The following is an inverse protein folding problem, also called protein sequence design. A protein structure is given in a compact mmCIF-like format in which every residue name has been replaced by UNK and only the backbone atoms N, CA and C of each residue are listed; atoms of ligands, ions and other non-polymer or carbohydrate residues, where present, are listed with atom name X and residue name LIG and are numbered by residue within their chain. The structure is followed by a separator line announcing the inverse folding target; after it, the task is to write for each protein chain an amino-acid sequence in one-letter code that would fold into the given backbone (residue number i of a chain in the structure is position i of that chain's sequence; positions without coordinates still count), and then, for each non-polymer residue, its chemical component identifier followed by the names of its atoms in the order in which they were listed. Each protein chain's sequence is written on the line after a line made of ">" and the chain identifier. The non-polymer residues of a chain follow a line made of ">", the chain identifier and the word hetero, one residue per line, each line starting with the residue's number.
data_IF_486180774049
#
_entry.id   IF_486180774049
#
_cell.length_a   1.000
_cell.length_b   1.000
_cell.length_c   1.000
_cell.angle_alpha   90.00
_cell.angle_beta   90.00
_cell.angle_gamma   90.00
#
_symmetry.space_group_name_H-M   'P 1'
#
loop_
_entity.id
_entity.type
_entity.pdbx_description
1 polymer ?
#
# COMPACT_ATOMS: atom_id res chain seq x y z
N UNK A 1 8.96 -35.35 16.42
CA UNK A 1 9.46 -33.90 16.35
C UNK A 1 10.72 -33.53 16.70
N UNK A 2 11.29 -32.36 16.42
CA UNK A 2 12.26 -32.31 16.87
C UNK A 2 12.27 -32.41 18.50
N UNK A 3 13.34 -32.65 19.00
CA UNK A 3 13.97 -32.48 20.29
C UNK A 3 14.10 -31.34 21.39
N UNK A 4 14.70 -30.26 20.83
CA UNK A 4 14.60 -28.90 20.78
C UNK A 4 13.91 -27.78 19.40
N UNK A 5 12.82 -27.73 19.54
CA UNK A 5 12.01 -26.66 18.35
C UNK A 5 12.50 -25.80 18.77
N UNK A 6 13.29 -25.06 19.84
CA UNK A 6 14.06 -23.47 20.03
C UNK A 6 14.63 -23.37 18.25
N UNK A 7 15.75 -24.57 18.11
CA UNK A 7 16.27 -24.26 17.18
C UNK A 7 15.99 -24.31 15.65
N UNK A 8 14.65 -24.04 15.79
CA UNK A 8 14.22 -23.01 14.18
C UNK A 8 14.24 -22.17 14.46
N UNK A 9 14.16 -21.30 15.44
CA UNK A 9 13.82 -19.71 15.48
C UNK A 9 15.00 -18.83 15.62
N UNK A 10 15.41 -18.25 15.11
CA UNK A 10 16.84 -17.10 14.82
C UNK A 10 16.41 -15.68 15.57
N UNK A 11 17.24 -15.55 16.84
CA UNK A 11 17.17 -14.13 17.31
C UNK A 11 17.15 -12.86 16.03
N UNK A 12 16.52 -12.21 16.07
CA UNK A 12 16.37 -10.84 15.51
C UNK A 12 17.69 -10.19 15.65
N UNK A 13 18.63 -9.93 14.29
CA UNK A 13 20.08 -8.90 14.45
C UNK A 13 19.71 -7.60 15.10
N UNK A 14 20.25 -6.76 15.78
CA UNK A 14 20.59 -5.55 16.55
C UNK A 14 20.66 -4.66 15.43
N UNK A 15 19.85 -3.36 15.41
CA UNK A 15 19.72 -2.31 14.61
C UNK A 15 21.15 -1.29 15.07
N UNK A 16 21.96 -0.84 15.08
CA UNK A 16 22.96 -0.21 14.97
C UNK A 16 22.65 1.60 15.09
N UNK A 17 21.78 1.99 15.88
CA UNK A 17 21.64 3.38 15.86
C UNK A 17 21.66 3.85 17.16
N UNK A 18 23.13 4.33 17.53
CA UNK A 18 23.11 4.73 18.65
C UNK A 18 22.91 6.12 19.17
N UNK A 19 22.96 6.71 18.20
CA UNK A 19 22.47 8.03 18.37
C UNK A 19 20.96 8.24 18.69
N UNK A 20 19.86 7.44 18.15
CA UNK A 20 18.63 7.23 18.47
C UNK A 20 18.10 8.25 19.69
N UNK A 21 16.81 9.26 18.87
CA UNK A 21 16.16 10.34 19.73
C UNK A 21 14.97 9.92 19.84
N UNK A 22 14.45 8.87 19.39
CA UNK A 22 13.23 8.11 19.62
C UNK A 22 12.68 8.27 21.02
N UNK A 23 13.63 7.68 22.36
CA UNK A 23 13.11 7.45 23.48
C UNK A 23 13.27 8.43 24.28
N UNK A 24 13.48 9.52 23.83
CA UNK A 24 13.40 11.18 24.46
C UNK A 24 12.68 12.46 23.97
N UNK A 25 11.78 11.52 23.04
CA UNK A 25 10.56 12.57 22.33
C UNK A 25 9.48 12.22 23.24
N UNK A 26 8.58 13.11 22.84
CA UNK A 26 6.73 12.89 23.38
C UNK A 26 6.11 13.50 22.05
N UNK A 27 4.87 13.11 22.00
CA UNK A 27 4.03 13.04 20.51
C UNK A 27 3.20 14.09 21.01
N UNK A 28 3.25 15.36 20.37
CA UNK A 28 2.92 16.46 20.84
C UNK A 28 1.79 17.30 19.46
N UNK A 29 1.97 16.88 18.23
CA UNK A 29 0.70 16.94 16.98
C UNK A 29 0.50 15.51 17.05
N UNK A 30 -1.26 15.30 16.08
CA UNK A 30 -1.37 14.22 15.52
C UNK A 30 -0.78 14.04 14.38
N UNK A 31 -0.71 12.83 13.71
CA UNK A 31 0.04 12.53 12.88
C UNK A 31 -0.99 12.26 11.75
N UNK A 32 -0.55 12.40 10.39
CA UNK A 32 -1.38 12.21 8.89
C UNK A 32 -2.06 11.40 9.02
N UNK A 33 -3.06 10.56 9.35
CA UNK A 33 -3.68 9.00 9.28
C UNK A 33 -4.76 9.16 8.20
N UNK A 34 -4.03 7.67 7.72
CA UNK A 34 -4.35 6.97 6.28
C UNK A 34 -5.65 5.31 6.92
N UNK A 35 -6.64 5.25 6.73
CA UNK A 35 -7.76 4.24 7.37
C UNK A 35 -7.83 2.93 6.58
N UNK A 36 -7.38 1.61 6.83
CA UNK A 36 -7.02 0.85 5.65
C UNK A 36 -8.04 0.05 5.89
N UNK A 37 -9.70 0.21 6.72
CA UNK A 37 -10.14 -0.60 6.72
C UNK A 37 -10.87 -0.98 5.62
N UNK A 38 -11.40 -0.63 4.54
CA UNK A 38 -11.94 -0.71 3.40
C UNK A 38 -11.27 -1.46 2.58
N UNK A 39 -9.96 -2.12 3.08
CA UNK A 39 -9.35 -2.82 2.24
C UNK A 39 -8.97 -4.53 2.99
N UNK A 40 -7.32 -3.36 3.70
CA UNK A 40 -6.75 -4.53 4.72
C UNK A 40 -7.17 -4.94 5.65
N UNK A 41 -8.07 -3.99 6.42
CA UNK A 41 -9.28 -4.34 7.46
C UNK A 41 -10.30 -5.44 6.76
N UNK A 42 -10.52 -5.30 6.06
CA UNK A 42 -12.33 -6.01 5.14
C UNK A 42 -11.54 -7.35 4.82
N UNK A 43 -10.48 -7.72 4.50
CA UNK A 43 -9.37 -8.45 3.91
C UNK A 43 -9.36 -9.38 4.96
N UNK A 44 -8.64 -9.15 6.32
CA UNK A 44 -8.70 -9.82 7.27
C UNK A 44 -10.32 -10.70 7.68
N UNK A 45 -11.36 -9.92 7.30
CA UNK A 45 -13.06 -10.97 7.66
C UNK A 45 -12.78 -11.94 7.16
N UNK A 46 -14.01 -13.27 8.22
CA UNK A 46 -14.44 -14.10 7.63
C UNK A 46 -15.53 -14.05 6.84
N UNK A 47 -15.79 -13.02 7.08
CA UNK A 47 -17.31 -12.31 6.14
C UNK A 47 -17.01 -11.61 5.49
N UNK A 48 -16.09 -11.25 4.50
CA UNK A 48 -15.77 -9.63 3.71
C UNK A 48 -17.32 -8.89 3.82
N UNK A 49 -16.93 -7.53 3.80
CA UNK A 49 -17.81 -6.48 3.91
C UNK A 49 -18.23 -6.92 2.28
N UNK A 50 -20.11 -6.60 2.32
CA UNK A 50 -20.55 -6.50 0.90
C UNK A 50 -20.54 -4.60 0.89
N UNK A 51 -21.44 -4.28 -0.34
CA UNK A 51 -21.38 -2.91 -0.53
C UNK A 51 -21.85 -2.19 0.37
N UNK A 52 -23.12 -2.25 1.31
CA UNK A 52 -23.73 -1.84 1.55
C UNK A 52 -22.86 -1.47 3.50
N UNK A 53 -22.18 -2.96 3.56
CA UNK A 53 -21.22 -2.58 5.00
C UNK A 53 -20.16 -1.62 4.80
N UNK A 54 -19.49 -1.84 3.14
CA UNK A 54 -18.62 -1.18 2.90
C UNK A 54 -18.85 0.69 2.69
N UNK A 55 -19.84 0.98 1.84
CA UNK A 55 -20.53 2.22 2.35
C UNK A 55 -20.52 2.88 3.60
N UNK A 56 -21.32 1.88 4.63
CA UNK A 56 -21.58 2.31 5.72
C UNK A 56 -19.91 2.93 6.37
N UNK A 57 -19.48 2.00 6.55
CA UNK A 57 -17.79 2.26 6.82
C UNK A 57 -17.06 3.36 5.98
N UNK A 58 -16.84 3.56 5.12
CA UNK A 58 -16.09 4.51 4.30
C UNK A 58 -17.20 5.90 4.99
N UNK A 59 -18.66 5.71 5.06
CA UNK A 59 -19.59 7.34 5.57
C UNK A 59 -18.95 7.61 6.93
N UNK A 60 -18.49 6.60 7.90
CA UNK A 60 -17.87 6.74 9.48
C UNK A 60 -16.85 6.87 9.41
N UNK A 61 -15.71 6.96 8.37
CA UNK A 61 -14.21 6.92 8.36
C UNK A 61 -14.34 8.67 7.89
N UNK A 62 -15.32 8.85 6.83
CA UNK A 62 -15.42 10.50 6.85
C UNK A 62 -15.45 11.36 7.85
N UNK A 63 -16.57 10.62 8.96
CA UNK A 63 -17.55 11.45 10.08
C UNK A 63 -16.07 11.60 10.75
N UNK A 64 -15.65 10.32 10.93
CA UNK A 64 -14.15 10.72 12.06
C UNK A 64 -13.85 11.92 11.73
N UNK A 65 -13.44 12.27 10.49
CA UNK A 65 -12.25 13.34 9.71
C UNK A 65 -11.25 12.91 9.67
N UNK A 66 -10.94 11.37 8.93
CA UNK A 66 -9.76 11.09 8.27
C UNK A 66 -9.93 11.27 7.07
N UNK A 67 -8.61 12.15 6.49
CA UNK A 67 -8.28 12.79 5.00
C UNK A 67 -8.19 11.39 3.71
N UNK A 68 -6.98 10.75 4.33
CA UNK A 68 -6.41 9.81 3.95
C UNK A 68 -7.33 7.93 3.59
N UNK A 69 -7.97 7.30 2.82
CA UNK A 69 -8.71 6.16 2.63
C UNK A 69 -8.60 5.35 1.90
N UNK A 70 -7.77 4.15 2.37
CA UNK A 70 -7.50 2.98 1.39
C UNK A 70 -9.25 2.63 0.85
N UNK A 71 -9.75 2.20 -0.22
CA UNK A 71 -11.33 1.84 -0.43
C UNK A 71 -10.65 0.39 -1.13
N UNK A 72 -9.53 0.11 -1.58
CA UNK A 72 -9.64 -1.38 -1.96
C UNK A 72 -8.80 -1.94 -3.13
N UNK A 73 -8.74 -2.72 -3.58
CA UNK A 73 -7.52 -3.50 -4.37
C UNK A 73 -8.45 -3.92 -5.40
N UNK A 74 -8.43 -2.99 -6.81
CA UNK A 74 -8.97 -3.26 -8.03
C UNK A 74 -8.59 -4.39 -8.69
N UNK A 75 -7.61 -5.12 -8.39
CA UNK A 75 -7.31 -5.81 -9.39
C UNK A 75 -7.57 -7.37 -8.84
N UNK A 76 -8.26 -7.33 -7.39
CA UNK A 76 -8.72 -8.35 -6.76
C UNK A 76 -9.98 -9.21 -7.32
N UNK A 77 -10.84 -8.07 -7.86
CA UNK A 77 -12.09 -8.76 -8.94
C UNK A 77 -13.11 -7.63 -9.06
N UNK A 78 -13.75 -8.08 -9.84
CA UNK A 78 -14.99 -7.01 -10.27
C UNK A 78 -15.57 -6.47 -9.42
N UNK A 79 -16.00 -7.15 -8.19
CA UNK A 79 -16.73 -6.22 -6.80
C UNK A 79 -15.83 -5.21 -6.48
N UNK A 80 -14.46 -5.43 -6.72
CA UNK A 80 -13.60 -4.43 -6.04
C UNK A 80 -13.33 -3.12 -6.57
N UNK A 81 -13.47 -3.36 -8.03
CA UNK A 81 -13.22 -2.40 -8.82
C UNK A 81 -14.64 -1.75 -9.41
N UNK A 82 -15.84 -2.21 -9.43
CA UNK A 82 -16.84 -1.76 -9.37
C UNK A 82 -17.48 -0.83 -8.28
N UNK A 83 -16.67 -1.33 -7.01
CA UNK A 83 -17.19 -0.30 -5.71
C UNK A 83 -16.48 0.72 -5.80
N UNK A 84 -15.00 1.04 -6.68
CA UNK A 84 -14.14 2.19 -6.75
C UNK A 84 -14.57 3.22 -7.46
N UNK A 85 -14.80 2.40 -8.81
CA UNK A 85 -15.37 3.27 -9.94
C UNK A 85 -16.60 3.81 -9.16
N UNK A 86 -17.90 3.02 -8.82
CA UNK A 86 -19.21 3.46 -8.07
C UNK A 86 -18.85 4.87 -6.95
N UNK A 87 -17.73 4.79 -6.43
CA UNK A 87 -17.60 5.42 -5.05
C UNK A 87 -17.31 6.97 -5.50
N UNK A 88 -16.12 6.77 -6.71
CA UNK A 88 -15.37 8.08 -8.00
C UNK A 88 -16.42 8.82 -8.45
N UNK A 89 -17.32 7.58 -8.79
CA UNK A 89 -18.86 8.49 -9.68
C UNK A 89 -20.18 8.95 -8.93
N UNK A 90 -20.10 8.69 -7.52
CA UNK A 90 -21.16 8.77 -6.64
C UNK A 90 -20.70 10.08 -6.33
N UNK A 91 -20.29 10.63 -6.12
CA UNK A 91 -19.68 12.11 -5.57
C UNK A 91 -19.47 12.71 -3.87
N UNK A 92 -19.53 11.24 -3.43
CA UNK A 92 -19.42 10.96 -1.65
C UNK A 92 -17.81 11.33 -1.16
N UNK A 93 -17.44 11.34 -2.07
CA UNK A 93 -15.75 11.27 -1.88
C UNK A 93 -15.80 13.38 -1.28
N UNK A 94 -15.33 13.47 0.21
CA UNK A 94 -15.46 15.24 0.31
C UNK A 94 -14.03 15.97 -0.42
N UNK A 95 -14.40 17.00 -0.67
CA UNK A 95 -13.18 18.01 -1.62
C UNK A 95 -11.63 17.70 -0.87
N UNK A 96 -12.14 17.40 0.72
CA UNK A 96 -10.70 17.41 1.71
C UNK A 96 -10.09 16.04 2.32
N UNK A 97 -10.92 15.15 0.86
CA UNK A 97 -9.97 13.38 0.88
C UNK A 97 -9.83 12.69 -0.09
N UNK A 98 -8.40 12.34 0.31
CA UNK A 98 -7.98 11.46 -0.58
C UNK A 98 -8.69 9.62 -0.62
N UNK A 99 -8.61 8.93 -1.72
CA UNK A 99 -9.13 7.51 -1.50
C UNK A 99 -7.72 7.04 -2.31
N UNK A 100 -7.41 5.19 -1.73
CA UNK A 100 -6.25 5.40 -2.39
C UNK A 100 -6.56 3.52 -2.84
N UNK A 101 -5.70 3.04 -3.63
CA UNK A 101 -6.02 1.95 -3.53
C UNK A 101 -4.58 1.35 -3.67
N UNK A 102 -4.75 0.26 -3.33
CA UNK A 102 -3.26 -0.89 -3.38
C UNK A 102 -2.94 -1.02 -4.62
N UNK A 103 -2.14 -1.58 -5.18
CA UNK A 103 -1.34 -2.11 -6.55
C UNK A 103 -0.45 -2.81 -6.30
N UNK A 104 -0.04 -3.85 -6.71
CA UNK A 104 1.61 -4.62 -7.28
C UNK A 104 2.29 -4.09 -8.50
N UNK A 105 3.38 -4.53 -8.40
CA UNK A 105 4.02 -3.91 -9.36
C UNK A 105 4.01 -4.98 -10.57
N UNK A 106 2.77 -4.79 -11.42
CA UNK A 106 2.85 -5.46 -12.45
C UNK A 106 1.67 -4.56 -13.43
N UNK A 107 2.39 -4.48 -14.54
CA UNK A 107 1.77 -3.62 -15.82
C UNK A 107 -0.06 -3.53 -15.64
N UNK A 108 -0.37 -4.94 -15.59
CA UNK A 108 -1.81 -5.26 -15.89
C UNK A 108 -2.58 -4.21 -14.27
N UNK A 109 -2.03 -4.54 -13.91
CA UNK A 109 -2.51 -4.39 -12.36
C UNK A 109 -2.43 -2.77 -11.99
N UNK A 110 -1.20 -2.31 -12.14
CA UNK A 110 -1.42 -1.05 -12.52
C UNK A 110 -2.37 -0.28 -13.11
N UNK A 111 -2.15 -0.62 -14.71
CA UNK A 111 -3.60 0.29 -15.51
C UNK A 111 -4.75 -0.11 -15.01
N UNK A 112 -5.31 -1.57 -14.71
CA UNK A 112 -6.50 -1.86 -13.74
C UNK A 112 -6.98 -0.97 -12.30
N UNK A 113 -5.54 -0.70 -11.69
CA UNK A 113 -5.85 0.24 -11.12
C UNK A 113 -6.52 2.13 -11.04
N UNK A 114 -5.81 2.31 -11.89
CA UNK A 114 -5.64 3.81 -12.75
C UNK A 114 -7.03 3.75 -13.15
N UNK A 115 -7.62 2.88 -14.00
CA UNK A 115 -8.86 2.87 -14.31
C UNK A 115 -9.97 2.78 -13.53
N UNK A 116 -9.65 2.36 -12.44
CA UNK A 116 -10.80 2.29 -11.36
C UNK A 116 -11.00 3.72 -10.51
N UNK A 117 -9.66 4.54 -10.65
CA UNK A 117 -9.84 5.93 -9.73
C UNK A 117 -10.42 7.13 -11.58
N UNK A 118 -10.42 6.67 -12.25
CA UNK A 118 -10.69 7.80 -13.62
C UNK A 118 -12.00 8.21 -12.75
N UNK A 119 -11.65 9.70 -13.38
CA UNK A 119 -12.58 11.13 -12.85
C UNK A 119 -12.61 11.13 -11.20
N UNK A 120 -11.72 10.73 -10.82
CA UNK A 120 -11.01 11.13 -9.02
C UNK A 120 -10.89 12.24 -9.00
N UNK A 121 -11.05 13.46 -8.41
CA UNK A 121 -10.30 14.81 -8.53
C UNK A 121 -8.62 14.51 -7.75
N UNK A 122 -8.56 13.96 -6.74
CA UNK A 122 -7.17 13.31 -6.32
C UNK A 122 -7.06 11.59 -5.78
N UNK A 123 -6.15 11.25 -6.03
CA UNK A 123 -6.00 9.33 -5.16
C UNK A 123 -4.92 9.53 -5.08
N UNK A 124 -4.66 8.43 -4.36
CA UNK A 124 -3.22 8.07 -3.81
C UNK A 124 -3.43 6.59 -4.65
N UNK A 125 -2.72 6.24 -5.47
CA UNK A 125 -2.09 4.77 -6.20
C UNK A 125 -0.66 4.08 -5.18
N UNK A 126 -0.99 3.14 -4.22
CA UNK A 126 0.04 2.62 -3.45
C UNK A 126 0.80 1.42 -4.36
N UNK A 127 1.73 1.40 -4.67
CA UNK A 127 2.25 0.60 -5.35
C UNK A 127 3.24 -0.61 -4.11
N UNK A 128 3.18 -1.69 -4.17
CA UNK A 128 3.96 -2.92 -3.41
C UNK A 128 4.35 -3.89 -3.96
N UNK A 129 6.01 -4.63 -3.91
CA UNK A 129 6.56 -5.29 -3.66
C UNK A 129 7.46 -6.34 -2.50
N UNK A 130 7.45 -7.16 -2.33
CA UNK A 130 8.12 -8.07 -1.34
C UNK A 130 9.66 -7.94 -1.42
N UNK A 131 10.35 -7.25 -0.31
CA UNK A 131 11.80 -7.24 -0.72
C UNK A 131 12.70 -7.87 0.22
N UNK A 132 12.07 -8.70 1.34
CA UNK A 132 12.62 -9.57 2.53
C UNK A 132 13.74 -10.75 1.83
N UNK A 133 14.78 -10.94 2.52
CA UNK A 133 15.54 -12.58 1.70
C UNK A 133 14.76 -13.46 1.56
N UNK A 134 13.29 -13.82 2.64
CA UNK A 134 12.83 -14.93 2.18
C UNK A 134 12.18 -15.12 1.05
N UNK A 135 11.19 -13.71 0.70
CA UNK A 135 10.36 -13.54 -0.35
C UNK A 135 11.39 -13.96 -1.73
N UNK A 136 12.91 -13.05 -1.97
CA UNK A 136 13.41 -13.00 -2.95
C UNK A 136 13.62 -14.43 -3.34
N UNK A 137 14.41 -15.34 -2.08
CA UNK A 137 14.69 -16.62 -2.25
C UNK A 137 13.52 -17.81 -2.53
N UNK A 138 12.86 -17.32 -1.80
CA UNK A 138 11.55 -18.58 -1.97
C UNK A 138 10.68 -18.34 -2.83
N UNK A 139 9.74 -17.47 -3.00
CA UNK A 139 8.85 -17.05 -3.52
C UNK A 139 9.03 -16.85 -5.04
N UNK A 140 10.29 -15.52 -5.17
CA UNK A 140 10.62 -15.02 -6.49
C UNK A 140 11.51 -15.75 -7.25
N UNK A 141 13.01 -16.27 -6.72
CA UNK A 141 13.84 -16.97 -7.18
C UNK A 141 14.71 -15.86 -7.59
N UNK A 142 15.15 -14.46 -7.23
CA UNK A 142 15.03 -13.51 -7.74
C UNK A 142 16.40 -12.53 -7.30
N UNK A 143 17.22 -12.27 -7.49
CA UNK A 143 18.74 -11.62 -7.02
C UNK A 143 17.88 -10.03 -6.61
N UNK A 144 18.37 -9.03 -5.46
CA UNK A 144 18.02 -8.06 -4.87
C UNK A 144 18.12 -7.01 -6.34
N UNK A 145 18.86 -6.84 -7.16
CA UNK A 145 19.33 -5.95 -8.58
C UNK A 145 17.28 -6.52 -9.24
N UNK A 146 17.19 -7.69 -9.36
CA UNK A 146 15.99 -7.81 -10.00
C UNK A 146 14.49 -7.82 -9.45
N UNK A 147 14.48 -7.78 -7.96
CA UNK A 147 13.57 -7.12 -7.26
C UNK A 147 13.42 -5.51 -7.20
N UNK A 148 14.64 -4.64 -7.38
CA UNK A 148 14.51 -3.79 -7.10
C UNK A 148 13.88 -3.46 -8.99
N UNK A 149 14.11 -3.99 -9.48
CA UNK A 149 13.91 -3.34 -10.98
C UNK A 149 12.10 -3.55 -11.15
N UNK A 150 11.75 -4.61 -10.38
CA UNK A 150 10.76 -4.80 -10.48
C UNK A 150 9.61 -3.44 -9.81
N UNK A 151 10.54 -2.72 -8.55
CA UNK A 151 9.51 -1.51 -7.92
C UNK A 151 9.67 -0.25 -9.43
N UNK A 152 10.88 0.06 -9.82
CA UNK A 152 11.30 0.86 -11.18
C UNK A 152 10.60 1.01 -11.84
N UNK A 153 10.32 -0.27 -12.52
CA UNK A 153 9.33 -0.50 -13.72
C UNK A 153 8.06 -0.14 -13.36
N UNK A 154 7.47 -0.76 -11.90
CA UNK A 154 6.36 -0.28 -11.71
C UNK A 154 6.37 1.16 -11.53
N UNK A 155 7.13 1.91 -10.59
CA UNK A 155 7.20 3.23 -10.15
C UNK A 155 6.73 3.90 -11.91
N UNK A 156 8.12 3.85 -12.82
CA UNK A 156 7.90 4.37 -14.31
C UNK A 156 6.17 4.29 -14.99
N UNK A 157 5.71 3.04 -15.09
CA UNK A 157 4.01 2.80 -15.22
C UNK A 157 3.07 3.77 -14.19
N UNK A 158 3.65 4.17 -13.09
CA UNK A 158 2.60 4.83 -12.13
C UNK A 158 2.61 6.32 -13.15
N UNK A 159 4.11 6.62 -13.41
CA UNK A 159 4.63 8.49 -13.94
C UNK A 159 3.71 8.47 -15.01
N UNK A 160 3.53 6.99 -16.63
CA UNK A 160 3.02 6.93 -17.84
C UNK A 160 1.76 7.40 -16.96
N UNK A 161 1.04 6.25 -16.96
CA UNK A 161 -0.40 6.39 -16.09
C UNK A 161 -1.76 7.98 -15.98
N UNK A 162 -0.20 8.23 -14.80
CA UNK A 162 -1.04 9.81 -14.19
C UNK A 162 -0.74 10.77 -15.11
N UNK A 163 0.49 10.77 -15.84
CA UNK A 163 0.43 11.50 -17.33
C UNK A 163 -0.31 11.69 -18.27
N UNK A 164 -0.93 10.41 -18.46
CA UNK A 164 -2.36 10.32 -19.36
C UNK A 164 -3.66 10.48 -18.96
N UNK A 165 -3.58 10.88 -17.50
CA UNK A 165 -4.94 11.27 -17.07
C UNK A 165 -4.57 12.68 -15.94
N UNK A 166 -4.30 13.95 -16.93
CA UNK A 166 -3.88 15.03 -16.00
C UNK A 166 -4.67 15.74 -15.48
N UNK A 167 -5.95 15.32 -15.21
CA UNK A 167 -7.42 16.32 -14.59
C UNK A 167 -7.00 15.87 -13.83
N UNK A 168 -6.86 14.55 -12.81
CA UNK A 168 -6.36 13.75 -11.67
C UNK A 168 -5.25 14.34 -10.62
N UNK A 169 -4.92 15.00 -9.52
CA UNK A 169 -4.13 15.31 -8.54
C UNK A 169 -3.82 13.69 -8.25
N UNK A 170 -2.53 13.38 -8.69
CA UNK A 170 -2.34 11.85 -8.19
C UNK A 170 -1.18 11.81 -7.44
N UNK A 171 -0.97 11.14 -6.32
CA UNK A 171 -0.06 10.86 -5.66
C UNK A 171 0.25 9.25 -5.22
N UNK A 172 1.54 8.94 -4.87
CA UNK A 172 2.00 7.70 -5.22
C UNK A 172 2.19 7.32 -3.44
N UNK A 173 2.40 6.53 -2.92
CA UNK A 173 2.97 5.57 -1.86
C UNK A 173 3.81 4.16 -2.71
N UNK A 174 4.60 3.87 -1.93
CA UNK A 174 5.31 2.64 -1.78
C UNK A 174 6.03 2.26 -1.03
N UNK A 175 5.46 0.43 -1.06
CA UNK A 175 5.88 -0.30 0.32
C UNK A 175 7.02 -1.15 -0.30
N UNK A 176 8.08 -1.12 -0.04
CA UNK A 176 9.04 -2.05 0.31
C UNK A 176 8.71 -3.25 1.10
N UNK A 177 7.88 -3.69 0.58
CA UNK A 177 6.80 -4.88 1.31
C UNK A 177 7.55 -6.06 2.23
N UNK A 178 7.21 -6.53 3.41
CA UNK A 178 7.99 -7.13 4.52
C UNK A 178 9.37 -6.66 4.79
N UNK A 179 9.03 -5.46 5.21
CA UNK A 179 10.65 -4.80 5.60
C UNK A 179 10.35 -4.66 6.54
N UNK A 180 10.32 -5.38 7.62
CA UNK A 180 10.73 -5.52 9.27
C UNK A 180 11.49 -6.91 8.80
N UNK A 181 11.40 -7.45 7.85
CA UNK A 181 12.20 -8.70 8.12
C UNK A 181 13.64 -8.49 6.72
N UNK A 182 13.49 -7.66 6.04
CA UNK A 182 14.16 -6.76 5.07
C UNK A 182 15.77 -6.40 5.26
N UNK A 183 16.72 -6.31 4.42
CA UNK A 183 18.31 -5.39 4.97
C UNK A 183 17.61 -4.04 5.24
N UNK A 184 17.99 -3.18 6.06
CA UNK A 184 17.58 -1.66 5.97
C UNK A 184 18.14 -1.04 4.59
N UNK A 185 19.83 -1.36 4.48
CA UNK A 185 20.32 -1.05 3.38
C UNK A 185 19.51 -1.46 1.48
N UNK A 186 19.32 -2.19 2.02
CA UNK A 186 19.00 -2.70 0.12
C UNK A 186 16.74 -1.88 0.78
N UNK A 187 16.27 -2.38 1.63
CA UNK A 187 14.55 -1.23 1.53
C UNK A 187 15.02 0.14 1.18
N UNK A 188 16.10 1.21 1.90
CA UNK A 188 16.76 2.45 0.94
C UNK A 188 17.07 2.71 -0.02
N UNK A 189 17.87 1.65 -0.32
CA UNK A 189 18.49 1.84 -2.02
C UNK A 189 16.87 1.85 -2.64
N UNK A 190 15.78 0.43 -2.82
CA UNK A 190 14.87 0.05 -3.47
C UNK A 190 13.99 1.59 -3.39
N UNK A 191 13.70 2.29 -1.84
CA UNK A 191 12.83 3.27 -2.02
C UNK A 191 13.50 4.38 -2.91
N UNK A 192 14.38 4.53 -2.51
CA UNK A 192 15.65 5.93 -3.40
C UNK A 192 15.41 5.36 -4.63
N UNK A 193 15.40 4.59 -5.09
CA UNK A 193 15.17 4.09 -6.71
C UNK A 193 14.10 4.50 -7.41
N UNK A 194 12.59 4.47 -6.41
CA UNK A 194 11.60 4.50 -6.86
C UNK A 194 11.08 5.76 -6.70
N UNK A 195 11.71 6.66 -5.88
CA UNK A 195 11.54 8.50 -5.71
C UNK A 195 12.50 9.00 -6.74
#
# INVERSE_FOLDING_TARGET
>A
MLRDPSTKYRPFPTIDLPDRRWPSQTITTAPRWLSTDLRDGNQALIDPMDAEKKTRMFDLIVKIGIKEIEVGFPAAGATEFDFISGLVQSGRIPDDTMIQVLTQSRRDLIETSFKSLRGAPRAIVHLYNAVSPAWRKIVFGMTQAQVKQIAIDGAMILRDQAAAQPDTDWFFEYSPETFSTAELEFSLEVCEAVM
#
